data_IF_546024264611
#
_entry.id   IF_546024264611
#
_cell.length_a   1.000
_cell.length_b   1.000
_cell.length_c   1.000
_cell.angle_alpha   90.00
_cell.angle_beta   90.00
_cell.angle_gamma   90.00
#
_symmetry.space_group_name_H-M   'P 1'
#
loop_
_entity.id
_entity.type
_entity.pdbx_description
1 polymer ?
#
# COMPACT_ATOMS: atom_id res chain seq x y z
N UNK A 1 -25.18 -38.82 16.09
CA UNK A 1 -24.28 -38.62 15.25
C UNK A 1 -24.08 -37.70 14.13
N UNK A 2 -25.28 -36.80 14.28
CA UNK A 2 -25.29 -35.04 13.44
C UNK A 2 -24.14 -34.24 13.98
N UNK A 3 -24.24 -34.40 15.13
CA UNK A 3 -23.65 -33.35 16.01
C UNK A 3 -21.73 -33.54 15.45
N UNK A 4 -21.58 -34.94 14.76
CA UNK A 4 -19.65 -34.88 14.61
C UNK A 4 -19.47 -34.18 13.36
N UNK A 5 -20.40 -34.56 12.45
CA UNK A 5 -20.06 -34.13 10.71
C UNK A 5 -20.13 -32.28 10.69
N UNK A 6 -21.05 -31.78 11.86
CA UNK A 6 -20.78 -30.30 12.09
C UNK A 6 -19.40 -30.05 12.29
N UNK A 7 -18.81 -30.75 13.60
CA UNK A 7 -17.54 -30.19 13.62
C UNK A 7 -16.34 -30.77 12.93
N UNK A 8 -16.08 -31.19 11.90
CA UNK A 8 -15.06 -31.82 10.72
C UNK A 8 -15.27 -30.99 9.65
N UNK A 9 -16.82 -30.22 9.66
CA UNK A 9 -16.89 -28.78 8.48
C UNK A 9 -16.37 -27.69 8.76
N UNK A 10 -15.87 -27.16 9.82
CA UNK A 10 -15.35 -26.50 10.76
C UNK A 10 -13.93 -26.25 10.77
N UNK A 11 -13.39 -27.19 10.58
CA UNK A 11 -12.02 -27.53 10.47
C UNK A 11 -11.29 -27.07 9.15
N UNK A 12 -12.04 -27.28 7.70
CA UNK A 12 -11.62 -27.31 6.66
C UNK A 12 -12.20 -26.00 5.95
N UNK A 13 -12.02 -24.65 7.14
CA UNK A 13 -12.22 -23.71 6.26
C UNK A 13 -10.65 -23.12 6.07
N UNK A 14 -9.77 -23.55 4.61
CA UNK A 14 -8.81 -22.83 4.62
C UNK A 14 -8.47 -21.52 5.27
N UNK A 15 -7.50 -20.92 6.30
CA UNK A 15 -7.06 -19.92 6.41
C UNK A 15 -5.94 -19.39 6.11
N UNK A 16 -6.88 -18.62 4.67
CA UNK A 16 -6.27 -17.95 3.28
C UNK A 16 -5.71 -16.87 4.19
N UNK A 17 -4.21 -17.62 4.92
CA UNK A 17 -3.68 -16.15 5.40
C UNK A 17 -3.02 -15.81 4.32
N UNK A 18 -3.83 -14.23 4.20
CA UNK A 18 -3.27 -13.02 3.30
C UNK A 18 -2.22 -12.66 4.35
N UNK A 19 -1.28 -12.58 3.42
CA UNK A 19 -0.19 -11.78 3.83
C UNK A 19 -0.66 -9.96 4.01
N UNK A 20 -1.34 -9.81 5.04
CA UNK A 20 -2.04 -8.91 5.88
C UNK A 20 -0.83 -7.66 5.73
N UNK A 21 -1.23 -6.80 5.07
CA UNK A 21 -0.29 -5.70 5.46
C UNK A 21 -0.70 -4.66 7.21
N UNK A 22 -0.20 -4.13 7.42
CA UNK A 22 -0.03 -3.60 8.93
C UNK A 22 -0.80 -2.25 8.25
N UNK A 23 -0.57 -1.90 6.96
CA UNK A 23 -1.83 -0.57 6.59
C UNK A 23 -2.93 -0.69 6.52
N UNK A 24 -3.80 -2.23 6.36
CA UNK A 24 -4.39 -2.52 6.64
C UNK A 24 -5.99 -1.87 6.91
N UNK A 25 -6.04 -1.77 8.63
CA UNK A 25 -6.46 -0.79 8.98
C UNK A 25 -6.80 0.26 9.24
N UNK A 26 -5.44 1.20 8.65
CA UNK A 26 -6.00 2.66 7.99
C UNK A 26 -6.52 2.82 6.96
N UNK A 27 -6.22 1.45 5.88
CA UNK A 27 -6.94 1.83 4.47
C UNK A 27 -8.42 1.79 4.50
N UNK A 28 -9.14 0.57 5.44
CA UNK A 28 -10.40 0.22 5.98
C UNK A 28 -10.86 1.32 6.45
N UNK A 29 -10.27 1.97 7.51
CA UNK A 29 -10.81 3.02 8.71
C UNK A 29 -11.09 4.36 7.19
N UNK A 30 -10.39 4.81 6.49
CA UNK A 30 -10.88 5.75 5.46
C UNK A 30 -11.46 5.41 4.19
N UNK A 31 -11.29 4.22 3.49
CA UNK A 31 -11.73 3.61 2.42
C UNK A 31 -13.93 4.36 2.52
N UNK A 32 -14.30 4.62 1.77
CA UNK A 32 -15.40 5.55 1.73
C UNK A 32 -16.08 6.54 2.50
N UNK A 33 -15.30 6.80 3.18
CA UNK A 33 -15.53 8.27 3.89
C UNK A 33 -15.92 9.14 2.88
N UNK A 34 -16.70 10.03 3.21
CA UNK A 34 -17.02 11.31 2.21
C UNK A 34 -15.76 12.11 2.43
N UNK A 35 -15.55 12.49 1.54
CA UNK A 35 -14.41 13.56 1.19
C UNK A 35 -13.16 13.00 0.52
N UNK A 36 -12.74 11.75 1.26
CA UNK A 36 -12.27 10.71 0.49
C UNK A 36 -12.21 10.29 -0.98
N UNK A 37 -11.27 10.36 -1.68
CA UNK A 37 -11.06 8.94 -2.81
C UNK A 37 -10.54 8.23 -2.58
N UNK A 38 -10.53 6.84 -2.57
CA UNK A 38 -10.07 5.78 -2.81
C UNK A 38 -9.97 4.81 -4.09
N UNK A 39 -8.67 4.42 -4.23
CA UNK A 39 -8.64 3.51 -5.27
C UNK A 39 -7.75 2.77 -5.00
N UNK A 40 -7.81 1.66 -5.59
CA UNK A 40 -7.35 0.18 -5.47
C UNK A 40 -6.98 -0.60 -6.52
N UNK A 41 -5.66 -0.74 -6.86
CA UNK A 41 -5.06 -1.35 -7.83
C UNK A 41 -4.97 -2.89 -7.53
N UNK A 42 -6.11 -3.66 -8.13
CA UNK A 42 -5.53 -5.17 -7.72
C UNK A 42 -5.06 -5.94 -8.52
N UNK A 43 -4.34 -7.28 -9.00
CA UNK A 43 -3.55 -7.87 -9.75
C UNK A 43 -4.24 -7.72 -11.28
N UNK A 44 -4.92 -7.49 -11.68
CA UNK A 44 -6.06 -7.76 -12.63
C UNK A 44 -5.49 -6.38 -13.51
N UNK A 45 -5.88 -5.10 -12.81
CA UNK A 45 -5.55 -4.10 -13.24
C UNK A 45 -4.31 -4.02 -13.41
N UNK A 46 -3.49 -4.37 -12.79
CA UNK A 46 -1.59 -4.13 -13.12
C UNK A 46 -1.34 -4.39 -14.02
N UNK A 47 -2.00 -6.04 -14.57
CA UNK A 47 -2.02 -6.49 -15.84
C UNK A 47 -2.11 -6.09 -17.30
N UNK A 48 -3.42 -5.63 -16.71
CA UNK A 48 -3.87 -4.91 -18.08
C UNK A 48 -3.09 -3.55 -18.29
N UNK A 49 -2.54 -3.11 -17.31
CA UNK A 49 -1.40 -1.90 -17.65
C UNK A 49 -0.08 -1.95 -18.03
N UNK A 50 0.18 -3.13 -18.21
CA UNK A 50 1.78 -4.21 -18.64
C UNK A 50 1.21 -3.76 -20.58
N UNK A 51 0.32 -4.02 -20.98
CA UNK A 51 0.39 -3.81 -22.31
C UNK A 51 0.40 -2.94 -22.75
N UNK A 52 0.45 -1.61 -22.86
CA UNK A 52 1.27 -0.32 -22.73
C UNK A 52 2.34 0.49 -22.28
N UNK A 53 2.81 -0.66 -21.49
CA UNK A 53 4.09 -0.08 -20.37
C UNK A 53 5.25 -0.67 -21.37
N UNK A 54 6.18 0.81 -20.90
CA UNK A 54 7.86 0.21 -21.48
C UNK A 54 8.49 -1.16 -20.90
N UNK A 55 9.31 -2.17 -21.21
CA UNK A 55 9.91 -3.40 -21.18
C UNK A 55 9.78 -3.11 -19.06
N UNK A 56 10.70 -2.23 -18.70
CA UNK A 56 11.39 -1.82 -17.69
C UNK A 56 9.59 -1.47 -16.39
N UNK A 57 9.01 -0.54 -17.21
CA UNK A 57 7.50 -0.40 -16.35
C UNK A 57 6.71 -2.15 -15.93
N UNK A 58 6.79 -2.56 -16.93
CA UNK A 58 6.33 -4.03 -17.07
C UNK A 58 7.15 -4.75 -16.29
N UNK A 59 8.51 -5.08 -16.12
CA UNK A 59 9.13 -5.76 -15.28
C UNK A 59 8.50 -5.73 -14.06
N UNK A 60 8.76 -4.20 -13.45
CA UNK A 60 8.30 -3.83 -12.17
C UNK A 60 6.84 -3.66 -11.78
N UNK A 61 5.50 -3.96 -12.28
CA UNK A 61 4.20 -4.04 -12.57
C UNK A 61 4.01 -5.88 -12.57
N UNK A 62 4.93 -6.62 -13.17
CA UNK A 62 4.85 -7.77 -12.82
C UNK A 62 5.45 -8.28 -11.28
N UNK A 63 6.22 -7.46 -10.72
CA UNK A 63 6.66 -7.68 -9.03
C UNK A 63 5.58 -7.24 -7.47
N UNK A 64 4.37 -6.04 -8.40
CA UNK A 64 3.64 -5.32 -7.64
C UNK A 64 2.17 -6.46 -7.60
N UNK A 65 1.66 -6.69 -6.68
CA UNK A 65 0.56 -7.29 -6.07
C UNK A 65 -0.68 -6.16 -5.83
N UNK A 66 -0.44 -5.27 -5.33
CA UNK A 66 -1.26 -4.33 -5.38
C UNK A 66 -0.70 -2.90 -5.04
N UNK A 67 -1.81 -1.92 -5.38
CA UNK A 67 -1.58 -0.29 -5.04
C UNK A 67 -2.87 -0.15 -4.65
N UNK A 68 -2.66 0.65 -3.50
CA UNK A 68 -3.74 1.54 -2.83
C UNK A 68 -3.29 2.92 -2.38
N UNK A 69 -4.46 3.85 -2.80
CA UNK A 69 -4.42 5.18 -2.65
C UNK A 69 -5.74 6.03 -1.99
N UNK A 70 -5.30 6.50 -1.04
CA UNK A 70 -6.28 7.45 -0.42
C UNK A 70 -5.43 8.96 -0.39
N UNK A 71 -6.45 9.71 -0.75
CA UNK A 71 -6.32 11.19 -1.16
C UNK A 71 -7.91 12.01 -0.92
N UNK A 72 -6.89 13.06 -0.15
CA UNK A 72 -8.11 14.27 0.32
C UNK A 72 -7.64 15.52 -0.23
N UNK A 73 -8.55 16.17 -1.22
CA UNK A 73 -8.50 17.58 -1.78
C UNK A 73 -7.97 18.91 -1.23
N UNK A 74 -8.71 18.71 0.41
CA UNK A 74 -7.71 19.40 1.56
C UNK A 74 -6.52 18.60 2.13
N UNK A 75 -5.91 19.73 2.91
CA UNK A 75 -4.73 18.97 3.95
C UNK A 75 -5.20 19.14 5.55
N UNK A 76 -5.78 17.79 5.59
CA UNK A 76 -5.76 16.98 6.38
C UNK A 76 -5.05 16.33 7.49
N UNK A 77 -4.40 17.25 8.45
CA UNK A 77 -3.64 16.26 9.22
C UNK A 77 -3.87 15.05 9.76
N UNK A 78 -5.54 15.43 10.50
CA UNK A 78 -5.93 13.68 11.12
C UNK A 78 -5.34 12.38 10.07
N UNK A 79 -5.45 12.26 8.71
CA UNK A 79 -4.90 11.01 7.80
C UNK A 79 -3.64 11.00 7.37
N UNK A 80 -2.76 12.15 7.83
CA UNK A 80 -1.38 11.79 8.11
C UNK A 80 -0.97 11.42 9.31
N UNK A 81 -1.31 12.41 10.83
CA UNK A 81 -1.34 11.48 11.66
C UNK A 81 -1.62 10.06 11.89
N UNK A 82 -2.88 9.61 10.94
CA UNK A 82 -3.26 8.02 11.45
C UNK A 82 -1.90 7.13 10.34
N UNK A 83 -1.68 8.04 9.54
CA UNK A 83 -0.97 6.55 8.12
C UNK A 83 0.19 6.96 9.05
N UNK A 84 1.04 8.22 9.63
CA UNK A 84 2.15 7.24 10.38
C UNK A 84 2.21 6.74 11.79
N UNK A 85 1.30 6.74 12.40
CA UNK A 85 0.73 5.93 13.79
C UNK A 85 0.57 4.52 13.24
N UNK A 86 0.55 4.24 11.98
CA UNK A 86 0.00 2.76 11.32
C UNK A 86 1.37 2.25 11.07
N UNK A 87 2.44 3.44 10.30
CA UNK A 87 3.66 3.20 10.20
C UNK A 87 4.61 2.45 11.50
N UNK A 88 4.49 3.55 12.51
CA UNK A 88 5.34 3.44 13.66
C UNK A 88 5.02 2.18 14.35
N UNK A 89 3.89 2.12 14.48
CA UNK A 89 3.13 1.43 15.96
C UNK A 89 3.81 -0.42 14.93
N UNK A 90 3.75 -0.68 13.84
CA UNK A 90 4.28 -1.94 13.06
C UNK A 90 5.61 -2.19 13.30
N UNK A 91 6.10 -1.33 13.53
CA UNK A 91 8.13 -1.73 13.87
C UNK A 91 8.21 -2.09 12.72
N UNK A 92 7.85 -2.53 11.55
CA UNK A 92 8.39 -3.51 10.62
C UNK A 92 8.41 -2.34 9.81
N UNK A 93 8.49 -0.99 9.68
CA UNK A 93 9.00 -0.13 8.59
C UNK A 93 10.24 0.26 9.05
N UNK A 94 10.74 1.46 7.71
CA UNK A 94 12.38 1.76 7.72
C UNK A 94 11.93 3.10 7.10
N UNK A 95 12.10 4.31 7.78
CA UNK A 95 11.64 5.48 6.96
C UNK A 95 13.25 5.59 5.88
N UNK A 96 12.80 5.57 4.24
CA UNK A 96 13.95 6.13 2.97
C UNK A 96 14.20 7.16 2.92
N UNK A 97 13.32 8.21 3.16
CA UNK A 97 13.79 9.62 2.43
C UNK A 97 12.41 10.00 3.16
N UNK A 98 12.84 11.73 3.29
CA UNK A 98 12.07 12.86 3.52
C UNK A 98 12.14 14.16 2.76
N UNK A 99 11.34 14.37 2.20
CA UNK A 99 11.77 15.67 1.06
C UNK A 99 10.32 16.79 1.94
N UNK A 100 11.12 18.02 2.26
CA UNK A 100 10.42 18.95 2.19
C UNK A 100 10.28 20.50 1.37
N UNK A 101 9.75 20.41 0.33
CA UNK A 101 9.66 21.67 -0.48
C UNK A 101 8.65 22.10 -1.10
N UNK A 102 8.65 23.47 -1.27
CA UNK A 102 7.18 24.25 -1.18
C UNK A 102 6.49 24.62 -0.81
N UNK A 103 6.53 23.99 0.65
CA UNK A 103 5.35 23.70 2.05
C UNK A 103 4.82 22.34 1.70
N UNK A 104 5.39 21.67 0.97
CA UNK A 104 4.66 19.90 0.49
C UNK A 104 5.48 19.30 1.58
N UNK A 105 5.21 17.97 2.42
CA UNK A 105 6.00 17.25 2.70
C UNK A 105 5.66 15.71 2.41
N UNK A 106 6.92 15.59 1.67
CA UNK A 106 6.61 13.51 1.32
C UNK A 106 7.41 12.41 2.01
N UNK A 107 7.08 11.78 2.70
CA UNK A 107 7.61 10.79 3.72
C UNK A 107 7.43 9.35 3.05
N UNK A 108 8.74 8.60 3.02
CA UNK A 108 8.97 7.35 2.15
C UNK A 108 9.58 5.83 3.36
N UNK A 109 8.37 5.60 3.30
CA UNK A 109 8.97 3.95 4.35
C UNK A 109 8.71 2.73 3.28
N UNK A 110 9.08 1.76 3.84
CA UNK A 110 9.79 0.43 3.43
C UNK A 110 9.37 -0.27 4.61
N UNK A 111 8.84 -1.47 4.76
CA UNK A 111 8.62 -2.55 5.23
C UNK A 111 9.45 -4.00 5.65
N UNK A 112 10.13 -4.31 6.21
CA UNK A 112 10.55 -5.79 6.40
C UNK A 112 9.46 -6.69 5.39
N UNK A 113 9.92 -8.13 4.61
CA UNK A 113 8.74 -9.10 4.64
C UNK A 113 7.58 -9.19 5.67
N UNK A 114 6.48 -8.94 4.49
CA UNK A 114 5.45 -9.22 5.19
C UNK A 114 4.96 -11.00 5.31
N UNK A 115 4.97 -11.29 6.75
CA UNK A 115 4.72 -12.69 7.51
C UNK A 115 6.16 -13.69 6.64
N UNK A 116 5.50 -14.63 6.30
CA UNK A 116 6.42 -15.42 5.80
C UNK A 116 6.88 -15.08 3.62
N UNK A 117 6.42 -14.45 3.61
CA UNK A 117 6.48 -13.89 2.14
C UNK A 117 7.01 -12.92 1.59
N UNK A 118 8.20 -12.79 0.20
CA UNK A 118 9.15 -12.01 0.13
C UNK A 118 8.15 -10.66 -0.24
N UNK A 119 7.33 -10.45 0.10
CA UNK A 119 6.27 -9.38 0.00
C UNK A 119 6.68 -8.06 0.68
N UNK A 120 7.17 -6.88 0.50
CA UNK A 120 7.26 -5.62 1.00
C UNK A 120 5.76 -4.77 0.94
N UNK A 121 6.19 -3.81 2.23
CA UNK A 121 5.03 -2.52 2.00
C UNK A 121 5.86 -1.48 1.99
N UNK A 122 5.76 -0.95 0.26
CA UNK A 122 6.44 0.70 -0.08
C UNK A 122 4.97 1.36 0.05
N UNK A 123 5.20 2.33 1.93
CA UNK A 123 4.55 3.66 1.94
C UNK A 123 4.66 5.02 1.85
N UNK A 124 3.85 5.59 0.56
CA UNK A 124 3.95 7.61 0.63
C UNK A 124 2.92 7.92 1.14
N UNK A 125 3.44 9.07 2.01
CA UNK A 125 2.71 9.87 3.01
C UNK A 125 2.93 11.06 3.04
N UNK A 126 1.85 12.28 1.82
CA UNK A 126 1.99 13.47 1.27
C UNK A 126 1.27 14.07 2.02
N UNK A 127 1.85 15.26 2.49
CA UNK A 127 0.86 16.56 3.32
C UNK A 127 1.43 17.78 2.08
N UNK A 128 0.57 18.01 1.65
CA UNK A 128 0.71 19.56 0.64
C UNK A 128 -0.28 20.50 1.04
N UNK A 129 -0.23 21.80 0.99
CA UNK A 129 -1.33 22.74 0.61
C UNK A 129 -2.68 22.31 -0.27
N UNK A 130 -1.89 21.61 -1.02
CA UNK A 130 -3.25 21.11 -2.54
C UNK A 130 -4.16 19.81 -1.61
N UNK A 131 -3.66 19.63 -0.49
CA UNK A 131 -4.55 17.82 0.14
C UNK A 131 -3.45 17.45 0.51
N UNK A 132 -3.79 16.18 0.86
CA UNK A 132 -3.50 15.34 1.56
C UNK A 132 -3.36 13.80 0.69
N UNK A 133 -2.30 12.84 0.97
CA UNK A 133 -2.75 11.48 0.48
C UNK A 133 -1.75 10.67 0.75
N UNK A 134 -1.99 9.18 1.05
CA UNK A 134 -1.24 8.21 1.07
C UNK A 134 -1.21 7.04 0.42
N UNK A 135 0.14 6.24 -0.08
CA UNK A 135 -0.16 5.54 -0.81
C UNK A 135 0.81 4.19 -0.45
N UNK A 136 -0.05 3.27 -0.43
CA UNK A 136 0.84 1.84 -0.71
C UNK A 136 1.21 1.04 -1.66
N UNK A 137 2.54 0.73 -2.18
CA UNK A 137 2.57 -0.72 -2.79
C UNK A 137 2.90 -1.54 -2.35
N UNK A 138 2.02 -2.97 -2.15
CA UNK A 138 2.62 -4.36 -2.06
C UNK A 138 3.47 -5.38 -3.30
N UNK A 139 4.31 -5.48 -3.06
CA UNK A 139 4.83 -7.11 -4.33
C UNK A 139 6.35 -7.25 -3.54
N UNK A 140 6.89 -7.65 -4.01
CA UNK A 140 8.43 -8.03 -4.29
C UNK A 140 9.34 -7.65 -5.22
N UNK A 141 9.78 -6.06 -4.73
CA UNK A 141 10.42 -5.38 -4.98
C UNK A 141 11.88 -4.61 -3.75
N UNK A 142 12.24 -4.25 -4.33
CA UNK A 142 13.14 -3.33 -3.10
C UNK A 142 13.27 -1.56 -3.79
N UNK A 143 14.06 -1.12 -2.93
CA UNK A 143 14.32 0.65 -2.53
C UNK A 143 14.65 0.99 -4.23
N UNK A 144 15.58 -0.28 -5.10
CA UNK A 144 16.09 0.15 -6.03
C UNK A 144 15.28 0.11 -7.10
N UNK A 145 13.89 -0.58 -7.41
CA UNK A 145 13.28 -0.35 -7.90
C UNK A 145 12.37 0.62 -7.83
N UNK A 146 11.92 1.23 -6.68
CA UNK A 146 11.13 1.99 -6.45
C UNK A 146 11.42 3.58 -7.00
N UNK A 147 12.64 3.46 -6.41
CA UNK A 147 13.41 5.11 -7.40
C UNK A 147 13.37 5.03 -8.61
N UNK A 148 13.41 4.02 -9.51
CA UNK A 148 12.56 4.17 -11.22
C UNK A 148 11.49 4.67 -11.50
N UNK A 149 10.35 4.19 -10.74
CA UNK A 149 9.26 4.72 -10.84
C UNK A 149 9.02 6.40 -10.08
N UNK A 150 9.65 7.02 -9.80
CA UNK A 150 9.79 8.33 -9.23
C UNK A 150 10.70 8.97 -10.36
N UNK A 151 11.51 8.36 -11.61
CA UNK A 151 11.91 8.84 -12.44
C UNK A 151 10.88 8.76 -14.04
N UNK A 152 9.92 8.35 -13.85
CA UNK A 152 9.18 8.45 -14.59
C UNK A 152 8.08 8.80 -14.69
N UNK A 153 7.94 9.64 -13.39
CA UNK A 153 6.75 10.42 -13.38
C UNK A 153 7.17 11.58 -13.46
N UNK A 154 8.20 12.07 -13.98
CA UNK A 154 9.05 13.53 -14.00
C UNK A 154 8.76 13.64 -15.73
N UNK A 155 7.97 12.91 -16.58
CA UNK A 155 7.94 13.65 -18.15
C UNK A 155 6.88 13.90 -18.31
#
# INVERSE_FOLDING_TARGET
MKRFFILIILALVPLAVYAQSDMDDFFAGYSGQQGFQTIVYGKRMLDMMKEDASSDVRALLNRISTIRIISHEEPLNGIIYSARRSVDQSRKYEIISKINENGSLSEFYISENLGNSKNVSFVMIISSPQGSAVMEIVGEFDVKDISRLAVIGKK
#
